data_IF_059766773414
#
_entry.id   IF_059766773414
#
_cell.length_a   1.000
_cell.length_b   1.000
_cell.length_c   1.000
_cell.angle_alpha   90.00
_cell.angle_beta   90.00
_cell.angle_gamma   90.00
#
_symmetry.space_group_name_H-M   'P 1'
#
loop_
_entity.id
_entity.type
_entity.pdbx_description
1 polymer ?
#
# COMPACT_ATOMS: atom_id res chain seq x y z
N UNK A 1 20.82 38.49 38.37
CA UNK A 1 19.29 38.46 38.20
C UNK A 1 19.68 39.35 36.82
N UNK A 2 20.02 38.34 35.89
CA UNK A 2 19.89 38.36 34.13
C UNK A 2 19.13 37.56 33.62
N UNK A 3 18.25 38.36 33.03
CA UNK A 3 16.47 37.58 32.09
C UNK A 3 17.85 37.42 30.46
N UNK A 4 18.47 36.56 30.23
CA UNK A 4 18.28 36.14 28.79
C UNK A 4 17.44 35.86 28.36
N UNK A 5 16.28 36.95 27.46
CA UNK A 5 15.49 36.46 26.67
C UNK A 5 15.59 35.68 25.34
N UNK A 6 15.27 34.24 25.52
CA UNK A 6 15.43 33.45 24.17
C UNK A 6 14.24 33.70 23.57
N UNK A 7 14.78 34.84 22.32
CA UNK A 7 13.96 34.93 21.04
C UNK A 7 14.49 33.63 20.21
N UNK A 8 14.35 32.43 20.39
CA UNK A 8 14.71 31.54 18.87
C UNK A 8 13.44 31.19 18.24
N UNK A 9 13.01 31.78 17.26
CA UNK A 9 11.86 30.92 16.15
C UNK A 9 12.02 29.98 16.18
N UNK A 10 11.14 28.87 16.10
CA UNK A 10 11.48 27.46 16.19
C UNK A 10 11.70 27.56 14.45
N UNK A 11 11.05 27.84 14.13
CA UNK A 11 10.69 28.00 12.49
C UNK A 11 11.58 29.03 11.73
N UNK A 12 11.73 28.86 10.21
CA UNK A 12 13.03 29.15 9.27
C UNK A 12 11.93 29.49 8.48
N UNK A 13 12.05 30.79 7.50
CA UNK A 13 11.69 30.45 6.12
C UNK A 13 12.10 30.14 5.41
N UNK A 14 12.27 29.76 4.65
CA UNK A 14 12.81 29.39 3.10
C UNK A 14 12.16 29.30 1.62
N UNK A 15 12.95 29.48 0.79
CA UNK A 15 12.38 29.85 -0.87
C UNK A 15 12.41 27.85 -0.77
N UNK A 16 11.55 27.06 -1.23
CA UNK A 16 11.71 25.94 -2.16
C UNK A 16 10.84 25.43 -3.14
N UNK A 17 11.28 24.97 -3.75
CA UNK A 17 9.99 24.20 -4.79
C UNK A 17 9.13 23.48 -4.51
N UNK A 18 8.05 23.40 -4.38
CA UNK A 18 7.22 22.71 -3.50
C UNK A 18 5.59 22.46 -4.63
N UNK A 19 5.52 20.77 -4.74
CA UNK A 19 4.53 20.50 -5.71
C UNK A 19 3.59 20.14 -5.11
N UNK A 20 2.38 20.69 -5.67
CA UNK A 20 0.87 20.70 -5.23
C UNK A 20 0.53 19.14 -4.89
N UNK A 21 -0.63 19.41 -4.08
CA UNK A 21 -1.21 17.92 -3.50
C UNK A 21 -1.82 16.96 -5.20
N UNK A 22 -2.40 18.10 -5.93
CA UNK A 22 -3.26 17.61 -7.17
C UNK A 22 -2.19 17.44 -8.16
N UNK A 23 -0.62 17.38 -8.28
CA UNK A 23 -0.08 17.21 -8.60
C UNK A 23 0.43 18.94 -9.64
N UNK A 24 1.66 18.59 -10.45
CA UNK A 24 2.06 20.03 -11.47
C UNK A 24 3.41 19.96 -11.42
N UNK A 25 3.67 20.85 -12.27
CA UNK A 25 5.35 21.32 -12.22
C UNK A 25 5.74 22.00 -10.76
N UNK A 26 6.74 21.73 -10.19
CA UNK A 26 7.44 22.34 -9.16
C UNK A 26 7.60 23.63 -8.79
N UNK A 27 6.87 24.64 -8.06
CA UNK A 27 6.61 25.62 -8.14
C UNK A 27 7.51 26.09 -6.56
N UNK A 28 8.09 27.14 -7.10
CA UNK A 28 9.11 28.12 -5.65
C UNK A 28 7.84 28.43 -5.48
N UNK A 29 8.22 28.16 -3.85
CA UNK A 29 7.67 29.18 -2.94
C UNK A 29 7.84 28.95 -1.48
N UNK A 30 7.95 30.59 -1.08
CA UNK A 30 8.05 30.58 0.45
C UNK A 30 7.40 29.84 1.51
N UNK A 31 7.91 28.46 2.26
CA UNK A 31 7.35 28.06 3.10
C UNK A 31 8.27 27.87 4.73
N UNK A 32 7.50 27.82 5.71
CA UNK A 32 8.12 27.59 6.91
C UNK A 32 8.79 26.25 7.48
N UNK A 33 9.99 25.96 7.91
CA UNK A 33 10.68 24.99 7.93
C UNK A 33 10.71 24.96 9.54
N UNK A 34 10.84 23.88 10.77
CA UNK A 34 11.21 23.84 11.56
C UNK A 34 13.16 23.99 11.31
N UNK A 35 13.50 24.77 12.48
CA UNK A 35 14.93 24.40 12.37
C UNK A 35 15.43 23.84 13.26
N UNK A 36 15.78 22.55 12.47
CA UNK A 36 16.74 21.39 13.71
C UNK A 36 17.58 22.11 14.55
N UNK A 37 17.39 22.00 16.09
CA UNK A 37 18.46 22.64 16.78
C UNK A 37 19.02 21.42 17.60
N UNK A 38 19.07 20.14 16.83
CA UNK A 38 19.85 19.00 17.45
C UNK A 38 21.13 19.09 16.66
N UNK A 39 22.46 19.70 17.21
CA UNK A 39 23.78 19.34 16.55
C UNK A 39 24.00 18.01 17.46
N UNK A 40 23.61 17.35 18.21
CA UNK A 40 24.12 15.59 18.55
C UNK A 40 23.24 15.27 18.70
N UNK A 41 23.07 14.07 18.61
CA UNK A 41 22.08 13.13 19.27
C UNK A 41 22.63 12.24 19.71
N UNK A 42 22.53 12.63 20.99
CA UNK A 42 22.89 11.81 22.36
C UNK A 42 21.33 11.45 22.89
N UNK A 43 20.47 10.91 22.20
CA UNK A 43 19.88 9.56 21.86
C UNK A 43 20.42 8.38 22.90
N UNK A 44 19.37 7.29 23.35
CA UNK A 44 19.66 5.66 23.10
C UNK A 44 20.03 5.66 21.70
N UNK A 45 21.00 4.83 21.49
CA UNK A 45 21.25 4.16 21.04
C UNK A 45 20.54 2.88 20.77
N UNK A 46 19.20 3.37 19.79
CA UNK A 46 18.14 2.41 19.36
C UNK A 46 19.30 1.13 18.68
N UNK A 47 19.11 -0.17 19.00
CA UNK A 47 19.46 -0.98 18.54
C UNK A 47 18.79 -1.16 17.24
N UNK A 48 19.30 -0.76 16.33
CA UNK A 48 18.71 -0.60 14.94
C UNK A 48 18.44 -2.47 14.99
N UNK A 49 17.28 -3.07 14.26
CA UNK A 49 16.81 -4.22 14.38
C UNK A 49 17.32 -4.14 12.72
N UNK A 50 18.62 -3.95 12.81
CA UNK A 50 19.37 -4.44 11.25
C UNK A 50 19.40 -5.86 10.61
N UNK A 51 18.73 -6.85 10.08
CA UNK A 51 18.81 -8.23 9.39
C UNK A 51 20.07 -7.50 8.58
N UNK A 52 21.22 -8.59 8.81
CA UNK A 52 22.06 -8.42 7.68
C UNK A 52 21.29 -9.00 6.08
N UNK A 53 21.23 -7.68 5.46
CA UNK A 53 20.75 -8.39 4.35
C UNK A 53 21.64 -9.65 3.17
N UNK A 54 20.52 -10.17 2.76
CA UNK A 54 20.49 -11.65 1.73
C UNK A 54 20.29 -11.72 0.86
N UNK A 55 21.46 -12.22 -0.08
CA UNK A 55 20.88 -12.23 -1.39
C UNK A 55 19.70 -13.38 -1.70
N UNK A 56 19.21 -13.88 -1.09
CA UNK A 56 18.20 -14.90 -1.36
C UNK A 56 17.99 -15.62 0.39
N UNK A 57 16.51 -15.04 0.52
CA UNK A 57 16.07 -15.61 1.95
C UNK A 57 15.61 -16.97 2.49
N UNK A 58 15.89 -18.10 2.77
CA UNK A 58 15.54 -19.38 2.79
C UNK A 58 13.53 -19.26 3.05
N UNK A 59 12.68 -18.46 2.89
CA UNK A 59 11.64 -17.96 2.85
C UNK A 59 10.87 -18.77 1.32
N UNK A 60 9.77 -19.01 1.70
CA UNK A 60 8.73 -19.67 0.35
C UNK A 60 7.31 -18.74 1.15
N UNK A 61 7.44 -17.53 0.22
CA UNK A 61 6.06 -16.68 0.82
C UNK A 61 4.95 -16.39 -0.19
N UNK A 62 3.78 -17.03 0.24
CA UNK A 62 2.49 -16.92 -0.97
C UNK A 62 1.53 -15.58 -0.17
N UNK A 63 2.04 -14.88 -1.67
CA UNK A 63 1.50 -13.49 -1.41
C UNK A 63 0.06 -13.52 -1.93
N UNK A 64 -1.05 -14.33 -1.11
CA UNK A 64 -2.44 -14.26 -1.16
C UNK A 64 -2.94 -12.99 -1.72
N UNK A 65 -2.30 -11.57 -0.75
CA UNK A 65 -3.54 -10.06 -1.23
C UNK A 65 -3.14 -9.65 -2.68
N UNK A 66 -1.42 -10.22 -3.07
CA UNK A 66 -1.33 -9.48 -4.53
C UNK A 66 -1.94 -10.40 -6.04
N UNK A 67 -3.36 -9.99 -5.80
CA UNK A 67 -3.79 -10.57 -7.10
C UNK A 67 -4.28 -10.06 -8.10
N UNK A 68 -4.07 -10.80 -9.00
CA UNK A 68 -4.05 -9.80 -10.80
C UNK A 68 -5.92 -9.80 -11.13
N UNK A 69 -6.35 -8.72 -11.62
CA UNK A 69 -7.42 -9.01 -12.25
C UNK A 69 -7.83 -9.71 -12.94
N UNK A 70 -9.26 -10.11 -12.76
CA UNK A 70 -9.69 -11.38 -13.68
C UNK A 70 -10.25 -10.79 -15.24
N UNK A 71 -9.86 -11.77 -15.85
CA UNK A 71 -9.86 -11.49 -17.47
C UNK A 71 -11.38 -10.71 -17.82
N UNK A 72 -11.92 -10.41 -16.82
CA UNK A 72 -13.53 -9.82 -17.35
C UNK A 72 -13.64 -8.88 -16.58
N UNK A 73 -12.86 -8.75 -15.73
CA UNK A 73 -13.00 -8.10 -14.53
C UNK A 73 -12.97 -6.41 -15.07
N UNK A 74 -12.49 -6.06 -16.12
CA UNK A 74 -12.17 -4.56 -16.60
C UNK A 74 -13.45 -4.06 -17.20
N UNK A 75 -14.21 -5.00 -18.12
CA UNK A 75 -15.37 -5.00 -18.53
C UNK A 75 -16.52 -4.62 -17.96
N UNK A 76 -16.20 -5.40 -16.10
CA UNK A 76 -17.60 -5.38 -15.73
C UNK A 76 -17.15 -4.09 -14.27
N UNK A 77 -15.91 -3.61 -14.38
CA UNK A 77 -15.54 -2.23 -13.78
C UNK A 77 -16.12 -1.16 -14.71
N UNK A 78 -15.90 -1.10 -15.64
CA UNK A 78 -16.88 -0.26 -17.15
C UNK A 78 -18.33 -0.25 -17.00
N UNK A 79 -18.93 -1.67 -17.26
CA UNK A 79 -20.37 -1.58 -17.06
C UNK A 79 -20.98 -0.68 -15.48
N UNK A 80 -20.62 -1.57 -14.47
CA UNK A 80 -20.74 -0.50 -13.43
C UNK A 80 -20.90 0.52 -13.20
N UNK A 81 -19.46 1.09 -13.85
CA UNK A 81 -19.00 2.89 -13.88
C UNK A 81 -20.07 3.20 -14.29
N UNK A 82 -20.78 2.83 -15.56
CA UNK A 82 -21.96 4.32 -16.08
C UNK A 82 -22.81 3.84 -15.43
N UNK A 83 -23.25 2.75 -13.96
CA UNK A 83 -24.35 3.01 -12.95
C UNK A 83 -24.25 3.41 -11.83
N UNK A 84 -22.92 3.56 -11.19
CA UNK A 84 -22.41 3.83 -9.85
C UNK A 84 -20.94 4.54 -9.60
N UNK A 85 -20.92 5.04 -10.07
CA UNK A 85 -20.10 6.10 -10.19
C UNK A 85 -20.06 7.00 -9.28
N UNK A 86 -21.27 8.04 -9.21
CA UNK A 86 -21.45 8.60 -8.34
C UNK A 86 -21.53 8.50 -6.54
N UNK A 87 -21.96 6.74 -6.70
CA UNK A 87 -21.93 6.23 -5.34
C UNK A 87 -20.82 5.79 -4.50
N UNK A 88 -20.02 5.77 -6.04
CA UNK A 88 -18.26 5.53 -5.64
C UNK A 88 -17.28 6.91 -5.08
N UNK A 89 -17.76 7.78 -5.86
CA UNK A 89 -17.43 8.92 -5.30
C UNK A 89 -17.69 9.14 -4.05
N UNK A 90 -18.68 9.43 -3.82
CA UNK A 90 -19.40 9.97 -2.81
C UNK A 90 -19.36 9.16 -1.51
N UNK A 91 -19.16 7.67 -1.13
CA UNK A 91 -18.35 7.10 -0.32
C UNK A 91 -17.26 6.12 -0.48
N UNK A 92 -16.32 7.37 -1.32
CA UNK A 92 -15.13 7.50 -1.64
C UNK A 92 -14.28 6.25 -1.61
N UNK A 93 -14.61 5.30 -2.52
CA UNK A 93 -14.12 4.20 -3.03
C UNK A 93 -13.58 4.25 -4.94
N UNK A 94 -13.82 5.25 -5.28
CA UNK A 94 -14.52 5.83 -6.75
C UNK A 94 -12.77 4.82 -7.03
N UNK A 95 -11.77 5.71 -6.62
CA UNK A 95 -10.15 5.95 -6.87
C UNK A 95 -9.77 4.21 -6.91
N UNK A 96 -10.30 3.86 -5.82
CA UNK A 96 -9.83 2.33 -4.93
C UNK A 96 -10.09 1.15 -6.48
N UNK A 97 -11.56 1.25 -7.06
CA UNK A 97 -12.11 0.86 -7.66
C UNK A 97 -11.91 0.49 -9.37
N UNK A 98 -11.60 1.94 -9.45
CA UNK A 98 -10.70 2.15 -10.59
C UNK A 98 -9.49 1.49 -11.15
N UNK A 99 -8.52 1.89 -9.46
CA UNK A 99 -7.03 0.97 -9.60
C UNK A 99 -7.35 -0.18 -9.79
N UNK A 100 -7.73 -1.04 -9.57
CA UNK A 100 -8.12 -2.40 -9.71
C UNK A 100 -8.10 -2.83 -10.65
N UNK A 101 -7.80 -2.25 -11.88
CA UNK A 101 -8.24 -2.19 -13.39
C UNK A 101 -6.29 -2.35 -14.07
N UNK A 102 -5.72 -1.90 -13.08
CA UNK A 102 -4.12 -2.35 -12.89
C UNK A 102 -3.53 -3.71 -12.93
N UNK A 103 -2.58 -3.86 -13.33
CA UNK A 103 -2.18 -5.19 -12.97
C UNK A 103 -1.07 -4.63 -12.69
N UNK A 104 -0.74 -5.26 -11.35
CA UNK A 104 1.13 -4.37 -10.98
C UNK A 104 2.00 -5.59 -10.50
N UNK A 105 2.59 -6.19 -11.09
CA UNK A 105 3.60 -7.04 -11.19
C UNK A 105 4.21 -7.15 -9.77
N UNK A 106 4.08 -8.20 -9.24
CA UNK A 106 4.96 -8.84 -8.45
C UNK A 106 6.26 -8.97 -8.17
N UNK A 107 6.56 -7.71 -7.53
CA UNK A 107 8.52 -8.09 -7.36
C UNK A 107 9.29 -8.30 -5.63
N UNK A 108 9.39 -9.28 -5.43
CA UNK A 108 9.74 -10.32 -4.58
C UNK A 108 10.87 -9.36 -3.63
N UNK A 109 11.65 -9.19 -4.70
CA UNK A 109 13.33 -8.50 -3.82
C UNK A 109 12.99 -7.14 -4.32
N UNK A 110 12.05 -6.22 -4.32
CA UNK A 110 11.95 -5.22 -3.77
C UNK A 110 11.04 -5.11 -2.26
N UNK A 111 10.05 -6.28 -2.00
CA UNK A 111 9.38 -6.52 -0.97
C UNK A 111 10.48 -6.74 0.11
N UNK A 112 11.06 -7.82 -0.22
CA UNK A 112 11.96 -8.09 1.11
C UNK A 112 13.31 -7.06 1.29
N UNK A 113 13.41 -6.27 0.19
CA UNK A 113 14.09 -5.01 0.55
C UNK A 113 14.18 -4.31 1.58
N UNK A 114 12.90 -4.12 1.11
CA UNK A 114 11.71 -2.78 2.32
C UNK A 114 11.70 -3.65 3.36
N UNK A 115 11.32 -4.90 3.73
CA UNK A 115 10.85 -5.38 4.65
C UNK A 115 12.26 -5.77 5.50
N UNK A 116 13.17 -5.80 4.84
CA UNK A 116 14.21 -6.00 5.60
C UNK A 116 14.71 -4.67 6.26
N UNK A 117 14.06 -3.57 6.00
CA UNK A 117 14.43 -2.43 6.94
C UNK A 117 12.92 -1.70 8.06
N UNK A 118 11.97 -2.96 7.89
CA UNK A 118 10.54 -2.80 8.70
C UNK A 118 11.31 -3.06 10.56
N UNK A 119 10.68 -1.92 11.12
CA UNK A 119 10.39 -2.09 12.53
C UNK A 119 9.25 -2.50 13.42
N UNK A 120 8.95 -2.92 13.52
CA UNK A 120 7.28 -3.64 14.28
C UNK A 120 7.10 -2.93 15.18
N UNK A 121 7.90 -2.09 15.94
CA UNK A 121 7.68 -1.39 17.35
C UNK A 121 7.02 -0.15 16.92
N UNK A 122 8.19 0.16 16.23
CA UNK A 122 7.55 1.89 15.35
C UNK A 122 7.12 1.85 14.56
N UNK A 123 6.25 1.11 13.81
CA UNK A 123 5.61 0.66 13.03
C UNK A 123 5.99 1.54 11.24
N UNK A 124 7.20 1.88 11.61
CA UNK A 124 8.30 2.29 10.39
C UNK A 124 9.13 1.51 9.78
N UNK A 125 9.93 2.00 8.33
CA UNK A 125 10.84 1.32 7.59
C UNK A 125 12.42 2.67 8.05
N UNK A 126 13.20 1.80 8.78
CA UNK A 126 14.75 2.23 8.78
C UNK A 126 15.37 2.29 7.62
N UNK A 127 15.77 3.42 7.17
CA UNK A 127 16.47 3.73 5.64
C UNK A 127 17.81 4.35 6.46
N UNK A 128 19.21 3.85 5.72
CA UNK A 128 20.28 5.18 6.32
C UNK A 128 20.15 6.31 6.46
N UNK A 129 19.28 6.99 5.82
CA UNK A 129 18.92 8.26 5.55
C UNK A 129 17.59 8.84 6.21
N UNK A 130 17.34 8.21 6.91
CA UNK A 130 15.84 8.34 7.95
C UNK A 130 14.96 7.70 7.80
N UNK A 131 13.97 7.82 8.89
CA UNK A 131 12.70 6.73 9.47
C UNK A 131 11.95 7.24 8.32
N UNK A 132 10.96 6.19 7.82
CA UNK A 132 9.61 6.70 6.83
C UNK A 132 8.68 5.56 6.89
N UNK A 133 7.48 5.61 6.79
CA UNK A 133 6.37 4.99 6.71
C UNK A 133 5.18 4.99 5.72
N UNK A 134 4.61 3.48 5.43
CA UNK A 134 3.22 4.12 4.96
C UNK A 134 2.51 4.10 5.44
N UNK A 135 1.81 5.36 5.37
CA UNK A 135 0.48 6.19 6.37
C UNK A 135 -0.90 5.92 5.68
N UNK A 136 -1.90 6.43 6.52
CA UNK A 136 -2.85 6.47 6.06
C UNK A 136 -2.89 7.33 4.86
N UNK A 137 -2.67 8.53 5.03
CA UNK A 137 -2.66 9.28 3.72
C UNK A 137 -1.86 8.65 2.46
N UNK A 138 -1.25 7.76 2.56
CA UNK A 138 -0.60 7.13 1.46
C UNK A 138 -1.61 5.94 0.79
N UNK A 139 -2.30 5.33 1.98
CA UNK A 139 -3.16 4.53 1.24
C UNK A 139 -4.90 4.96 0.92
N UNK A 140 -4.91 5.92 1.43
CA UNK A 140 -6.02 7.27 0.62
C UNK A 140 -5.83 7.36 -0.50
N UNK A 141 -4.43 8.07 -0.47
CA UNK A 141 -4.39 8.72 -2.14
C UNK A 141 -3.80 7.56 -3.14
N UNK A 142 -3.05 6.86 -2.64
CA UNK A 142 -2.57 5.18 -3.57
C UNK A 142 -3.55 4.04 -4.05
N UNK A 143 -4.52 4.15 -2.72
CA UNK A 143 -5.29 2.91 -2.49
C UNK A 143 -6.64 3.46 -2.73
N UNK A 144 -6.80 4.73 -3.08
CA UNK A 144 -8.47 5.30 -3.08
C UNK A 144 -9.21 4.96 -2.05
N UNK A 145 -8.68 5.15 -0.68
CA UNK A 145 -10.03 4.54 0.46
C UNK A 145 -10.78 5.63 0.69
N UNK A 146 -11.81 5.26 1.71
CA UNK A 146 -12.45 6.36 1.98
C UNK A 146 -11.89 6.17 4.47
N UNK A 147 -12.32 6.87 4.81
CA UNK A 147 -11.60 7.33 6.36
C UNK A 147 -12.91 6.76 7.46
N UNK A 148 -13.98 6.90 7.37
CA UNK A 148 -14.96 6.72 8.38
C UNK A 148 -16.16 5.46 8.54
N UNK A 149 -16.04 5.35 9.56
CA UNK A 149 -16.35 3.64 10.31
C UNK A 149 -18.05 3.85 10.83
N UNK A 150 -18.95 2.35 10.48
CA UNK A 150 -20.08 2.05 11.52
C UNK A 150 -20.23 0.90 10.59
N UNK A 151 -20.67 -0.24 11.62
CA UNK A 151 -21.25 -1.90 11.10
C UNK A 151 -22.29 -2.00 11.87
N UNK A 152 -23.13 -3.27 10.83
CA UNK A 152 -23.75 -4.79 11.15
C UNK A 152 -24.64 -4.68 9.97
N UNK A 153 -24.57 -6.18 9.31
CA UNK A 153 -25.84 -6.99 9.35
C UNK A 153 -25.51 -8.08 8.22
N UNK A 154 -25.71 -8.78 7.59
CA UNK A 154 -25.47 -10.51 7.31
C UNK A 154 -26.41 -10.90 5.78
N UNK A 155 -25.65 -10.67 4.60
CA UNK A 155 -25.63 -11.59 3.52
C UNK A 155 -24.64 -12.73 3.37
N UNK A 156 -25.23 -14.18 4.32
CA UNK A 156 -24.12 -15.43 4.30
C UNK A 156 -24.64 -16.36 3.58
N UNK A 157 -25.86 -15.93 2.67
CA UNK A 157 -26.17 -17.49 2.09
C UNK A 157 -25.90 -17.63 0.21
N UNK A 158 -25.06 -16.86 -0.36
CA UNK A 158 -24.47 -16.94 -1.18
C UNK A 158 -23.07 -17.54 -1.47
N UNK A 159 -22.68 -18.79 -1.45
CA UNK A 159 -21.48 -19.84 -1.79
C UNK A 159 -21.56 -20.12 -2.71
N UNK A 160 -20.35 -18.65 -3.70
CA UNK A 160 -20.02 -20.00 -4.69
C UNK A 160 -17.43 -19.98 -4.03
N UNK A 161 -17.48 -20.97 -4.96
CA UNK A 161 -16.32 -21.88 -4.73
C UNK A 161 -15.30 -21.21 -5.39
N UNK A 162 -15.73 -19.94 -6.38
CA UNK A 162 -14.28 -19.32 -7.12
C UNK A 162 -14.80 -17.70 -7.21
N UNK A 163 -13.75 -16.95 -7.13
CA UNK A 163 -13.85 -15.54 -7.50
C UNK A 163 -14.37 -15.52 -9.02
N UNK A 164 -13.31 -16.58 -10.10
CA UNK A 164 -13.78 -16.64 -11.39
C UNK A 164 -15.39 -16.70 -11.80
N UNK A 165 -16.29 -18.20 -10.96
CA UNK A 165 -17.30 -18.16 -11.23
C UNK A 165 -18.46 -17.12 -10.10
N UNK A 166 -17.83 -16.72 -9.38
CA UNK A 166 -19.12 -15.15 -8.86
C UNK A 166 -18.66 -14.29 -9.87
N UNK A 167 -17.52 -13.55 -10.33
CA UNK A 167 -17.76 -13.16 -11.14
C UNK A 167 -18.96 -13.32 -12.54
N UNK A 168 -18.52 -14.72 -13.09
CA UNK A 168 -19.16 -15.29 -14.63
C UNK A 168 -21.17 -15.36 -14.35
N UNK A 169 -21.37 -15.50 -12.80
CA UNK A 169 -22.79 -15.64 -12.07
C UNK A 169 -23.70 -14.31 -12.17
N UNK A 170 -22.78 -13.16 -11.78
CA UNK A 170 -23.11 -11.56 -11.49
C UNK A 170 -22.87 -10.98 -12.81
N UNK A 171 -22.10 -10.81 -13.42
CA UNK A 171 -22.30 -9.75 -14.79
C UNK A 171 -22.87 -10.05 -15.64
N UNK A 172 -23.28 -9.08 -15.80
CA UNK A 172 -24.08 -8.85 -16.92
C UNK A 172 -25.92 -9.35 -17.08
N UNK A 173 -25.91 -9.66 -15.56
CA UNK A 173 -27.40 -10.20 -15.74
C UNK A 173 -28.30 -9.41 -15.44
N UNK A 174 -28.33 -8.53 -14.70
CA UNK A 174 -28.84 -7.21 -14.51
C UNK A 174 -30.06 -7.79 -13.73
N UNK A 175 -29.17 -8.49 -13.02
CA UNK A 175 -29.84 -9.21 -11.19
C UNK A 175 -29.87 -7.79 -10.62
N UNK A 176 -30.69 -7.33 -9.40
CA UNK A 176 -30.71 -6.64 -8.45
C UNK A 176 -29.41 -6.47 -7.75
N UNK A 177 -29.33 -7.50 -7.18
CA UNK A 177 -27.57 -7.61 -6.26
C UNK A 177 -26.27 -7.65 -7.13
N UNK A 178 -26.19 -7.29 -8.29
CA UNK A 178 -24.89 -7.31 -9.33
C UNK A 178 -24.07 -5.79 -8.67
N UNK A 179 -24.38 -5.01 -8.18
CA UNK A 179 -23.19 -4.14 -7.52
C UNK A 179 -22.86 -4.64 -5.82
N UNK A 180 -24.04 -5.45 -5.38
CA UNK A 180 -23.57 -5.75 -4.29
C UNK A 180 -22.29 -6.81 -4.00
N UNK A 181 -22.76 -7.87 -5.29
CA UNK A 181 -21.90 -9.15 -5.75
C UNK A 181 -20.46 -8.15 -6.42
N UNK A 182 -20.53 -7.24 -7.46
CA UNK A 182 -19.31 -6.74 -7.55
C UNK A 182 -18.71 -6.13 -6.57
N UNK A 183 -19.15 -5.19 -5.14
CA UNK A 183 -18.15 -4.81 -4.38
C UNK A 183 -17.77 -5.81 -3.42
N UNK A 184 -18.51 -7.18 -3.34
CA UNK A 184 -18.15 -7.86 -2.35
C UNK A 184 -16.69 -8.81 -3.30
N UNK A 185 -16.60 -9.36 -4.04
CA UNK A 185 -15.61 -9.08 -5.11
C UNK A 185 -14.50 -8.67 -5.01
N UNK A 186 -14.89 -7.13 -5.02
CA UNK A 186 -13.69 -6.32 -5.38
C UNK A 186 -12.96 -6.22 -4.11
N UNK A 187 -13.79 -6.11 -3.12
CA UNK A 187 -13.02 -6.18 -1.32
C UNK A 187 -12.42 -7.04 -1.21
N UNK A 188 -13.23 -8.70 -1.65
CA UNK A 188 -12.19 -9.94 -1.21
C UNK A 188 -10.76 -10.10 -1.80
N UNK A 189 -10.99 -9.58 -2.97
CA UNK A 189 -9.82 -9.87 -4.12
C UNK A 189 -8.83 -8.48 -4.11
N UNK A 190 -9.35 -7.30 -3.43
CA UNK A 190 -8.36 -6.21 -3.99
C UNK A 190 -7.87 -5.14 -2.46
N UNK A 191 -8.86 -5.23 -1.69
CA UNK A 191 -8.76 -4.47 -0.08
C UNK A 191 -8.69 -5.29 0.90
N UNK A 192 -9.43 -6.51 1.44
CA UNK A 192 -9.47 -7.60 2.42
C UNK A 192 -9.91 -8.88 1.89
N UNK A 193 -8.62 -9.15 0.83
CA UNK A 193 -8.75 -11.14 1.04
C UNK A 193 -9.08 -11.61 2.15
N UNK A 194 -9.74 -12.68 2.40
CA UNK A 194 -9.69 -13.64 3.55
C UNK A 194 -9.09 -14.16 3.47
N UNK A 195 -9.41 -15.27 4.51
CA UNK A 195 -8.30 -16.77 4.61
C UNK A 195 -8.57 -17.73 3.54
N UNK A 196 -9.22 -17.53 2.65
CA UNK A 196 -9.85 -18.60 1.60
C UNK A 196 -9.37 -17.72 0.06
N UNK A 197 -8.51 -18.13 -0.71
CA UNK A 197 -7.53 -17.48 -1.53
C UNK A 197 -8.39 -16.92 -2.82
N UNK A 198 -9.63 -17.49 -2.73
CA UNK A 198 -9.94 -17.94 -4.33
C UNK A 198 -11.67 -17.68 -3.58
N UNK A 199 -12.43 -17.40 -2.62
CA UNK A 199 -13.50 -17.06 -1.96
C UNK A 199 -13.93 -15.91 -1.34
N UNK A 200 -15.19 -16.00 -2.10
CA UNK A 200 -16.06 -14.83 -1.64
C UNK A 200 -15.54 -14.86 0.20
N UNK A 201 -15.17 -14.32 0.97
CA UNK A 201 -15.45 -14.39 2.14
C UNK A 201 -16.26 -13.22 2.85
N UNK A 202 -17.11 -14.18 3.61
CA UNK A 202 -18.22 -13.87 4.67
C UNK A 202 -17.68 -12.30 5.96
N UNK A 203 -16.44 -12.15 5.49
CA UNK A 203 -15.80 -10.74 6.39
C UNK A 203 -16.28 -9.23 5.30
N UNK A 204 -16.59 -9.98 4.59
CA UNK A 204 -16.80 -8.66 3.38
C UNK A 204 -18.15 -8.37 3.08
N UNK A 205 -19.19 -9.02 3.89
CA UNK A 205 -20.59 -8.79 3.14
C UNK A 205 -21.10 -7.80 3.89
N UNK A 206 -20.68 -7.64 5.09
CA UNK A 206 -21.32 -6.35 6.01
C UNK A 206 -20.84 -5.13 5.05
N UNK A 207 -19.75 -4.95 4.79
CA UNK A 207 -18.90 -3.51 4.17
C UNK A 207 -19.63 -3.58 3.07
N UNK A 208 -19.50 -4.54 2.24
CA UNK A 208 -20.66 -4.94 1.16
C UNK A 208 -21.82 -3.91 1.23
N UNK A 209 -22.53 -4.10 1.72
CA UNK A 209 -23.75 -3.84 1.84
C UNK A 209 -24.00 -2.39 2.51
N UNK A 210 -23.02 -1.81 3.07
CA UNK A 210 -22.79 -0.73 3.54
C UNK A 210 -22.74 0.45 2.55
N UNK A 211 -21.61 0.06 1.29
CA UNK A 211 -21.02 0.52 0.51
C UNK A 211 -21.96 0.65 -0.81
N UNK A 212 -22.59 -0.18 -0.97
CA UNK A 212 -23.54 -0.43 -1.91
C UNK A 212 -24.92 0.76 -1.78
N UNK A 213 -25.27 1.04 -0.34
CA UNK A 213 -26.61 1.64 0.18
C UNK A 213 -25.33 3.38 0.17
N UNK A 214 -24.46 3.36 0.12
CA UNK A 214 -24.03 4.83 0.03
C UNK A 214 -23.36 5.40 1.40
N UNK A 215 -22.87 4.33 2.04
CA UNK A 215 -22.19 4.36 3.66
C UNK A 215 -20.65 4.71 3.59
N UNK A 216 -20.53 5.40 3.77
CA UNK A 216 -18.63 5.89 3.94
C UNK A 216 -17.85 4.23 4.91
N UNK A 217 -16.55 4.34 4.65
CA UNK A 217 -16.15 2.84 5.53
C UNK A 217 -14.60 3.46 5.07
N UNK A 218 -14.50 3.07 6.69
CA UNK A 218 -12.96 3.24 6.73
C UNK A 218 -11.96 1.98 6.45
N UNK A 219 -11.72 2.08 5.24
CA UNK A 219 -11.33 1.13 4.56
C UNK A 219 -9.52 1.25 4.29
N UNK A 220 -9.16 2.72 4.61
CA UNK A 220 -7.58 3.17 4.71
C UNK A 220 -6.77 2.44 6.16
N UNK A 221 -7.42 2.70 6.89
CA UNK A 221 -7.06 1.88 8.11
C UNK A 221 -6.95 0.75 8.18
N UNK A 222 -8.01 -0.04 8.02
CA UNK A 222 -7.94 -1.22 7.77
C UNK A 222 -6.62 -2.21 6.65
N UNK A 223 -6.82 -1.66 5.69
CA UNK A 223 -5.92 -2.13 4.80
C UNK A 223 -3.93 -1.82 5.05
N UNK A 224 -4.16 -0.46 5.98
CA UNK A 224 -2.88 -0.14 6.60
C UNK A 224 -2.67 -1.37 7.35
N UNK A 225 -3.60 -1.51 8.29
CA UNK A 225 -3.22 -2.32 9.59
C UNK A 225 -2.95 -3.66 9.34
N UNK A 226 -3.38 -4.28 8.18
CA UNK A 226 -3.37 -5.21 7.56
C UNK A 226 -2.18 -5.51 6.70
N UNK A 227 -1.08 -4.05 5.98
CA UNK A 227 -0.02 -4.03 5.68
C UNK A 227 1.01 -4.02 6.66
N UNK A 228 0.90 -3.38 8.02
CA UNK A 228 1.63 -3.20 9.33
C UNK A 228 1.93 -4.68 9.92
N UNK A 229 0.89 -5.61 9.77
CA UNK A 229 0.99 -6.75 10.70
C UNK A 229 1.70 -8.01 9.57
N UNK A 230 1.72 -8.04 8.53
CA UNK A 230 1.94 -8.70 7.09
C UNK A 230 3.43 -8.57 7.00
N UNK A 231 4.41 -6.96 7.15
CA UNK A 231 5.44 -6.63 6.95
C UNK A 231 5.81 -6.76 8.48
N UNK A 232 5.49 -6.71 9.31
CA UNK A 232 6.09 -7.41 11.09
C UNK A 232 6.25 -9.19 10.59
N UNK A 233 5.12 -9.57 10.39
CA UNK A 233 5.18 -11.31 9.99
C UNK A 233 6.28 -11.76 9.12
N UNK A 234 6.41 -10.85 7.96
CA UNK A 234 7.61 -11.36 7.00
C UNK A 234 9.22 -10.87 7.70
N UNK A 235 8.73 -9.54 8.50
CA UNK A 235 10.33 -9.48 9.33
C UNK A 235 10.70 -10.38 9.96
N UNK A 236 9.78 -10.63 11.04
CA UNK A 236 10.09 -11.92 11.79
C UNK A 236 10.28 -13.01 11.30
N UNK A 237 9.64 -13.63 10.53
CA UNK A 237 9.72 -14.66 9.73
C UNK A 237 11.46 -14.55 9.05
N UNK A 238 11.92 -13.49 9.01
CA UNK A 238 13.10 -13.21 7.77
C UNK A 238 13.71 -13.37 9.08
N UNK A 239 14.18 -13.15 10.36
CA UNK A 239 14.70 -12.90 11.70
C UNK A 239 15.31 -14.40 12.63
N UNK A 240 13.91 -15.22 12.29
CA UNK A 240 14.19 -16.91 12.73
C UNK A 240 15.06 -17.47 11.80
N UNK A 241 14.52 -16.91 10.01
CA UNK A 241 15.41 -17.80 9.58
C UNK A 241 17.06 -17.53 9.46
N UNK A 242 16.90 -16.10 9.73
CA UNK A 242 18.84 -16.24 9.57
C UNK A 242 19.56 -16.64 11.02
N UNK A 243 18.94 -16.80 12.33
CA UNK A 243 19.24 -17.57 13.30
C UNK A 243 19.80 -18.99 12.94
N UNK A 244 19.21 -19.82 12.31
CA UNK A 244 18.67 -21.35 11.68
C UNK A 244 20.27 -21.80 10.98
N UNK A 245 21.51 -21.68 11.67
CA UNK A 245 22.50 -21.73 10.72
C UNK A 245 22.86 -23.75 10.34
N UNK A 246 21.98 -23.67 9.01
CA UNK A 246 22.92 -24.84 8.55
C UNK A 246 22.76 -26.47 9.03
N UNK A 247 21.91 -27.42 8.93
CA UNK A 247 21.76 -28.49 8.88
C UNK A 247 20.40 -28.81 8.57
N UNK A 248 19.05 -28.35 8.32
CA UNK A 248 18.01 -28.87 7.74
C UNK A 248 17.39 -27.99 6.58
N UNK A 249 17.22 -28.54 5.44
CA UNK A 249 16.80 -27.53 3.85
C UNK A 249 15.11 -27.26 4.69
N UNK A 250 15.17 -26.80 5.77
CA UNK A 250 13.44 -26.18 6.55
C UNK A 250 13.03 -24.86 5.88
N UNK A 251 12.80 -25.26 4.49
CA UNK A 251 11.95 -23.68 4.08
C UNK A 251 10.57 -23.42 4.72
N UNK A 252 10.76 -22.27 5.54
CA UNK A 252 9.96 -21.35 6.18
C UNK A 252 8.38 -21.45 4.95
N UNK A 253 7.35 -21.37 5.24
CA UNK A 253 6.50 -21.12 4.68
C UNK A 253 5.27 -20.24 5.45
N UNK A 254 5.32 -19.21 4.93
CA UNK A 254 5.28 -17.50 5.32
C UNK A 254 3.78 -17.55 4.09
N UNK A 255 2.24 -17.10 4.52
CA UNK A 255 1.56 -16.71 3.79
C UNK A 255 0.70 -15.23 4.26
N UNK A 256 1.05 -14.32 3.24
CA UNK A 256 0.68 -12.88 3.39
C UNK A 256 -0.69 -12.65 2.75
N UNK A 257 -1.57 -11.92 3.48
CA UNK A 257 -2.43 -11.47 2.93
C UNK A 257 -3.24 -9.97 2.75
N UNK A 258 -2.12 -9.25 3.02
CA UNK A 258 -2.16 -7.96 2.71
C UNK A 258 -2.09 -7.69 1.19
N UNK A 259 -2.96 -6.56 0.92
CA UNK A 259 -2.47 -6.23 -0.39
C UNK A 259 -1.12 -5.11 -0.57
N UNK A 260 0.08 -6.48 -0.25
CA UNK A 260 1.74 -5.41 -0.79
C UNK A 260 1.74 -5.18 -1.61
N UNK A 261 0.80 -5.23 -3.43
CA UNK A 261 0.67 -3.97 -4.20
C UNK A 261 0.75 -2.75 -3.95
N UNK A 262 0.23 -2.40 -2.82
CA UNK A 262 0.18 -1.16 -2.35
C UNK A 262 1.50 -0.72 -1.92
N UNK A 263 2.54 -1.05 -1.02
CA UNK A 263 3.46 -1.02 -0.26
C UNK A 263 4.79 -0.50 -2.03
N UNK A 264 4.74 -1.46 -2.68
CA UNK A 264 5.34 -0.99 -4.57
C UNK A 264 4.98 0.16 -4.77
N UNK A 265 3.99 0.20 -5.04
CA UNK A 265 3.29 1.73 -5.92
C UNK A 265 3.85 2.66 -4.86
N UNK A 266 3.90 2.75 -3.71
CA UNK A 266 4.23 3.64 -2.75
C UNK A 266 5.81 3.84 -3.12
N UNK A 267 6.54 2.55 -3.10
CA UNK A 267 7.95 2.53 -3.61
C UNK A 267 8.77 3.84 -4.61
N UNK A 268 7.69 3.47 -5.60
CA UNK A 268 7.60 3.88 -7.07
C UNK A 268 7.11 4.98 -7.02
N UNK A 269 6.14 5.45 -6.45
CA UNK A 269 5.45 7.22 -6.01
C UNK A 269 6.33 7.95 -5.27
N UNK A 270 7.26 7.00 -4.11
CA UNK A 270 8.11 8.00 -3.23
C UNK A 270 9.29 8.46 -4.33
N UNK A 271 9.05 9.55 -3.90
CA UNK A 271 9.90 10.84 -4.70
C UNK A 271 11.76 10.27 -4.00
N UNK A 272 11.66 9.74 -2.84
CA UNK A 272 12.61 9.20 -3.06
C UNK A 272 13.68 8.08 -3.39
N UNK A 273 12.84 7.28 -4.09
CA UNK A 273 13.59 6.75 -4.42
C UNK A 273 13.84 5.76 -5.92
N UNK A 274 14.06 7.14 -6.98
CA UNK A 274 14.50 7.50 -8.52
C UNK A 274 15.15 6.29 -8.88
N UNK A 275 15.85 5.28 -8.35
CA UNK A 275 16.70 4.33 -8.94
C UNK A 275 15.43 2.93 -9.36
N UNK A 276 14.47 3.20 -8.36
CA UNK A 276 13.94 2.12 -8.71
C UNK A 276 12.47 1.71 -9.26
N UNK A 277 12.35 3.26 -9.94
CA UNK A 277 11.31 3.34 -10.32
C UNK A 277 11.66 3.63 -11.77
N UNK A 278 10.60 2.61 -12.73
CA UNK A 278 10.08 1.97 -13.96
C UNK A 278 9.89 3.75 -15.27
N UNK A 279 9.93 3.89 -16.23
CA UNK A 279 9.57 4.76 -16.82
C UNK A 279 7.91 5.18 -16.31
N UNK A 280 7.62 6.12 -16.37
CA UNK A 280 5.99 6.41 -15.54
C UNK A 280 5.24 6.71 -16.37
N UNK A 281 4.11 6.05 -16.68
CA UNK A 281 2.56 6.57 -17.93
C UNK A 281 2.16 7.55 -18.13
N UNK A 282 2.30 8.19 -18.89
CA UNK A 282 1.77 9.37 -18.88
C UNK A 282 0.22 9.45 -18.49
N UNK A 283 0.11 10.53 -17.27
CA UNK A 283 -1.27 10.66 -16.27
C UNK A 283 -2.15 11.86 -17.12
N UNK A 284 -2.86 12.13 -17.87
CA UNK A 284 -3.81 13.24 -17.71
C UNK A 284 -3.96 13.93 -16.31
N UNK A 285 -4.15 15.44 -16.15
CA UNK A 285 -4.68 15.90 -15.23
C UNK A 285 -5.60 15.34 -14.56
N UNK A 286 -5.58 15.15 -12.77
CA UNK A 286 -6.89 14.32 -12.28
C UNK A 286 -6.57 13.01 -12.31
N UNK A 287 -5.85 12.38 -13.38
CA UNK A 287 -6.04 10.64 -13.59
C UNK A 287 -4.85 9.94 -12.05
N UNK A 288 -5.33 8.71 -11.93
CA UNK A 288 -4.74 8.04 -10.88
C UNK A 288 -3.56 7.53 -10.65
N UNK A 289 -2.81 8.26 -9.58
CA UNK A 289 -1.53 7.67 -9.08
C UNK A 289 -0.98 6.65 -9.43
N UNK A 290 -1.82 5.48 -9.13
CA UNK A 290 -2.12 3.95 -9.55
C UNK A 290 -1.98 3.98 -11.55
N UNK A 291 -2.60 4.65 -11.55
CA UNK A 291 -1.74 4.85 -13.50
C UNK A 291 -0.67 4.74 -13.93
N UNK A 292 0.12 5.79 -13.71
CA UNK A 292 1.16 5.80 -13.72
C UNK A 292 2.39 4.60 -13.50
N UNK A 293 2.04 3.50 -12.84
CA UNK A 293 2.90 2.41 -12.85
C UNK A 293 1.77 1.22 -13.29
N UNK A 294 0.79 0.97 -14.14
CA UNK A 294 -0.36 -0.11 -14.56
C UNK A 294 0.47 -0.68 -15.22
N UNK A 295 0.70 -1.65 -15.25
CA UNK A 295 1.15 -2.87 -16.52
C UNK A 295 2.93 -2.34 -16.60
N UNK A 296 3.29 -1.93 -15.69
CA UNK A 296 5.02 -1.87 -15.63
C UNK A 296 6.14 -2.92 -15.12
N UNK A 297 6.19 -3.46 -15.67
CA UNK A 297 6.86 -4.73 -15.61
C UNK A 297 8.19 -4.61 -14.05
N UNK A 298 8.72 -5.53 -13.69
CA UNK A 298 9.76 -5.47 -12.44
C UNK A 298 10.87 -4.89 -13.00
N UNK A 299 11.12 -3.32 -12.01
CA UNK A 299 12.48 -3.15 -12.29
C UNK A 299 13.72 -3.89 -13.01
N UNK A 300 14.42 -3.17 -13.75
CA UNK A 300 15.39 -3.99 -14.28
C UNK A 300 16.70 -4.54 -13.24
N UNK A 301 16.91 -4.13 -11.97
CA UNK A 301 17.37 -3.96 -10.46
C UNK A 301 17.14 -5.35 -10.01
N UNK A 302 18.06 -6.27 -10.02
CA UNK A 302 17.87 -7.38 -9.74
C UNK A 302 18.02 -7.78 -8.32
N UNK A 303 18.97 -6.57 -7.41
CA UNK A 303 19.21 -6.49 -6.43
C UNK A 303 18.65 -4.93 -5.85
N UNK A 304 17.64 -4.67 -5.12
CA UNK A 304 17.47 -3.33 -4.76
C UNK A 304 18.00 -2.41 -3.50
N UNK A 305 18.53 -3.71 -2.57
CA UNK A 305 19.06 -3.17 -1.57
C UNK A 305 20.29 -2.36 -1.98
N UNK A 306 21.42 -1.77 -2.86
CA UNK A 306 22.38 -1.01 -3.33
C UNK A 306 21.51 -0.05 -3.33
N UNK A 307 20.58 0.06 -4.46
CA UNK A 307 20.14 1.11 -4.69
C UNK A 307 18.83 1.86 -3.30
N UNK A 308 18.64 1.24 -2.49
CA UNK A 308 18.28 1.81 -1.39
C UNK A 308 19.06 2.12 -0.67
N UNK A 309 20.35 1.79 -0.33
CA UNK A 309 21.15 2.63 0.29
C UNK A 309 21.41 3.53 -0.57
N UNK A 310 22.07 3.83 -1.82
CA UNK A 310 22.83 4.81 -2.49
C UNK A 310 21.59 5.90 -2.73
N UNK A 311 20.12 5.61 -2.52
CA UNK A 311 19.30 6.75 -2.89
C UNK A 311 19.44 7.80 -1.46
N UNK A 312 19.68 7.41 -0.08
CA UNK A 312 20.36 8.81 0.52
C UNK A 312 21.47 9.80 -0.08
N UNK A 313 22.27 9.55 -1.03
CA UNK A 313 23.48 10.10 -1.78
C UNK A 313 22.79 11.52 -2.40
N UNK A 314 21.41 11.18 -2.97
CA UNK A 314 20.72 12.18 -3.73
C UNK A 314 20.25 13.55 -2.98
N UNK A 315 20.31 13.46 -1.73
CA UNK A 315 19.76 13.70 -1.06
C UNK A 315 20.74 15.02 0.28
N UNK A 316 22.01 14.94 0.10
CA UNK A 316 22.96 15.93 0.24
C UNK A 316 23.62 16.55 -0.75
#
# INVERSE_FOLDING_TARGET
MAEQRLNSSTIEEREEYMISPTGGSPTLRKAYFLRLTATSVKGPSLKLPFLTPKPQWPLKVAFNGWRDPLRKWRSWVQTMHSRYSSVWKDVGIYDAIMGSIYKIYRDEDLVFGIAERWCSETNTFFFPWGESTVTLEDTLILGGFSAVEESRRNLATLRTNSHARWLDLFMERGNVFEHEAFLSLWLSRFVLPGNHLDRIGSHVFSATIHLARGRRLALGPAVLSCIYRDLGLLRESMAASAELVSEDDSIFCLTLWSPLGLVKVWAWDWERLPPLQPEPNFISSGGLRVARWGGQKKSEIRNVRPAINSAGVTFL
#
